data_IF_240729729245
#
_entry.id   IF_240729729245
#
_cell.length_a   1.000
_cell.length_b   1.000
_cell.length_c   1.000
_cell.angle_alpha   90.00
_cell.angle_beta   90.00
_cell.angle_gamma   90.00
#
_symmetry.space_group_name_H-M   'P 1'
#
loop_
_entity.id
_entity.type
_entity.pdbx_description
1 polymer ?
#
# COMPACT_ATOMS: atom_id res chain seq x y z
N UNK A 1 -13.94 -0.44 -13.58
CA UNK A 1 -13.84 -1.43 -14.83
C UNK A 1 -12.75 -1.30 -15.78
N UNK A 2 -11.80 -0.40 -15.94
CA UNK A 2 -11.02 -0.27 -16.46
C UNK A 2 -9.59 -1.75 -16.47
N UNK A 3 -10.04 -2.13 -15.14
CA UNK A 3 -9.50 -3.66 -15.40
C UNK A 3 -10.22 -4.99 -15.87
N UNK A 4 -11.41 -4.77 -15.80
CA UNK A 4 -12.04 -5.39 -16.57
C UNK A 4 -12.36 -5.92 -18.16
N UNK A 5 -11.93 -4.79 -18.76
CA UNK A 5 -11.90 -4.68 -20.05
C UNK A 5 -10.62 -5.29 -20.60
N UNK A 6 -9.49 -4.29 -19.99
CA UNK A 6 -8.25 -4.77 -20.17
C UNK A 6 -7.47 -6.58 -19.47
N UNK A 7 -8.51 -6.88 -18.45
CA UNK A 7 -8.53 -8.54 -18.61
C UNK A 7 -8.95 -9.38 -19.55
N UNK A 8 -10.07 -9.28 -20.42
CA UNK A 8 -10.72 -9.40 -21.03
C UNK A 8 -9.51 -9.80 -22.90
N UNK A 9 -8.70 -8.98 -22.92
CA UNK A 9 -7.96 -8.92 -23.94
C UNK A 9 -6.73 -9.81 -23.76
N UNK A 10 -6.16 -9.83 -22.02
CA UNK A 10 -4.80 -10.64 -21.99
C UNK A 10 -5.21 -12.24 -21.52
N UNK A 11 -6.76 -12.61 -21.34
CA UNK A 11 -7.20 -13.90 -21.20
C UNK A 11 -7.68 -14.51 -22.09
N UNK A 12 -7.34 -16.13 -22.63
CA UNK A 12 -7.32 -16.50 -23.56
C UNK A 12 -8.05 -17.60 -23.01
N UNK A 13 -8.73 -19.00 -24.00
CA UNK A 13 -9.40 -20.23 -23.85
C UNK A 13 -8.27 -21.22 -23.59
N UNK A 14 -6.75 -20.92 -23.41
CA UNK A 14 -5.47 -21.38 -22.68
C UNK A 14 -5.09 -20.42 -21.66
N UNK A 15 -5.34 -19.70 -21.43
CA UNK A 15 -4.85 -19.08 -19.90
C UNK A 15 -4.97 -19.74 -19.03
N UNK A 16 -3.86 -19.77 -18.26
CA UNK A 16 -3.76 -21.09 -16.72
C UNK A 16 -3.23 -20.30 -15.71
N UNK A 17 -4.11 -19.82 -14.47
CA UNK A 17 -3.56 -19.02 -13.66
C UNK A 17 -3.69 -20.11 -12.25
N UNK A 18 -2.58 -20.45 -11.60
CA UNK A 18 -3.30 -20.96 -10.62
C UNK A 18 -2.64 -20.37 -9.43
N UNK A 19 -3.11 -19.88 -8.16
CA UNK A 19 -2.78 -19.01 -7.09
C UNK A 19 -2.72 -20.01 -5.75
N UNK A 20 -2.03 -20.18 -5.20
CA UNK A 20 -2.18 -21.30 -3.41
C UNK A 20 -1.59 -20.34 -2.37
N UNK A 21 -1.97 -20.62 -1.09
CA UNK A 21 -1.53 -20.13 0.07
C UNK A 21 -1.80 -21.16 1.09
N UNK A 22 -0.38 -21.36 1.82
CA UNK A 22 -0.40 -22.66 2.89
C UNK A 22 -0.88 -21.25 4.51
N UNK A 23 -1.80 -21.31 5.07
CA UNK A 23 -2.11 -21.61 6.26
C UNK A 23 -2.33 -22.07 7.11
N UNK A 24 -1.57 -22.45 8.12
CA UNK A 24 -1.56 -23.17 9.35
C UNK A 24 -0.96 -24.72 8.95
N UNK A 25 -0.61 -24.82 7.98
CA UNK A 25 -0.09 -26.14 7.49
C UNK A 25 -1.51 -27.08 6.18
N UNK A 26 -2.58 -25.57 6.00
CA UNK A 26 -3.20 -25.87 5.02
C UNK A 26 -3.37 -25.11 3.79
N UNK A 27 -3.18 -25.74 2.53
CA UNK A 27 -2.80 -25.28 1.06
C UNK A 27 -4.60 -24.88 0.89
N UNK A 28 -4.73 -23.65 0.43
CA UNK A 28 -5.70 -23.11 -0.13
C UNK A 28 -5.27 -22.65 -1.39
N UNK A 29 -6.21 -23.17 -2.24
CA UNK A 29 -5.75 -22.43 -3.89
C UNK A 29 -7.11 -21.97 -4.84
N UNK A 30 -6.76 -21.33 -5.74
CA UNK A 30 -7.83 -20.85 -6.76
C UNK A 30 -6.90 -21.09 -8.19
N UNK A 31 -8.06 -21.85 -9.17
CA UNK A 31 -7.35 -22.25 -10.02
C UNK A 31 -7.92 -21.32 -11.30
N UNK A 32 -7.62 -20.85 -12.59
CA UNK A 32 -8.68 -20.53 -13.46
C UNK A 32 -8.08 -21.22 -14.82
N UNK A 33 -8.68 -21.50 -15.38
CA UNK A 33 -8.56 -22.50 -16.65
C UNK A 33 -9.71 -22.57 -17.00
N UNK A 34 -9.92 -22.94 -18.82
CA UNK A 34 -10.82 -22.87 -19.66
C UNK A 34 -12.05 -21.80 -19.63
N UNK A 35 -11.58 -20.75 -19.00
CA UNK A 35 -12.51 -19.57 -19.06
C UNK A 35 -13.10 -20.01 -17.48
N UNK A 36 -12.80 -20.72 -16.07
CA UNK A 36 -13.71 -20.92 -15.19
C UNK A 36 -12.37 -20.66 -14.20
N UNK A 37 -13.21 -20.63 -12.98
CA UNK A 37 -12.39 -20.59 -11.84
C UNK A 37 -12.63 -21.62 -10.89
N UNK A 38 -11.89 -22.31 -10.48
CA UNK A 38 -12.20 -23.35 -9.91
C UNK A 38 -11.33 -23.06 -7.98
N UNK A 39 -11.59 -23.19 -7.15
CA UNK A 39 -11.18 -22.93 -5.96
C UNK A 39 -11.55 -24.55 -5.19
N UNK A 40 -10.48 -25.06 -4.45
CA UNK A 40 -10.52 -25.98 -2.91
C UNK A 40 -11.12 -25.32 -2.08
N UNK A 41 -11.56 -25.19 -1.56
CA UNK A 41 -12.58 -25.78 -0.05
C UNK A 41 -13.11 -23.95 0.44
N UNK A 42 -13.84 -24.06 1.50
CA UNK A 42 -14.36 -23.61 2.45
C UNK A 42 -13.08 -23.03 3.31
N UNK A 43 -12.89 -21.65 3.69
CA UNK A 43 -11.69 -21.45 4.61
C UNK A 43 -12.49 -21.40 5.97
N UNK A 44 -12.06 -21.90 6.68
CA UNK A 44 -12.56 -21.85 8.04
C UNK A 44 -12.12 -20.65 8.68
N UNK A 45 -13.39 -20.25 9.31
CA UNK A 45 -12.80 -18.54 9.54
C UNK A 45 -11.75 -18.59 11.17
N UNK A 46 -11.23 -19.71 11.48
CA UNK A 46 -9.46 -19.78 11.98
C UNK A 46 -8.86 -18.85 11.02
N UNK A 47 -8.75 -19.54 9.94
CA UNK A 47 -7.73 -19.17 9.00
C UNK A 47 -8.02 -18.06 7.85
N UNK A 48 -9.05 -17.49 8.19
CA UNK A 48 -9.51 -16.32 7.73
C UNK A 48 -8.03 -15.00 7.89
N UNK A 49 -7.25 -14.65 6.87
CA UNK A 49 -5.88 -14.01 6.73
C UNK A 49 -6.57 -13.11 5.66
N UNK A 50 -6.59 -11.48 6.20
CA UNK A 50 -6.74 -10.26 5.40
C UNK A 50 -4.94 -9.49 4.91
N UNK A 51 -4.99 -9.61 3.81
CA UNK A 51 -3.82 -9.42 3.19
C UNK A 51 -4.29 -7.85 2.79
N UNK A 52 -3.04 -7.02 3.17
CA UNK A 52 -3.02 -5.74 2.80
C UNK A 52 -2.36 -5.71 1.63
N UNK A 53 -2.80 -5.38 0.42
CA UNK A 53 -2.15 -5.05 -1.27
C UNK A 53 -1.44 -3.67 -0.88
N UNK A 54 -0.25 -3.38 -1.19
CA UNK A 54 0.40 -2.25 -1.35
C UNK A 54 0.77 -1.80 -2.84
N UNK A 55 0.48 -0.87 -3.63
CA UNK A 55 0.48 -0.66 -4.60
C UNK A 55 1.95 0.68 -4.48
N UNK A 56 3.12 -0.04 -5.38
CA UNK A 56 4.08 0.86 -5.36
C UNK A 56 4.40 1.73 -6.92
N UNK A 57 4.24 2.75 -7.02
CA UNK A 57 4.21 3.07 -8.25
C UNK A 57 5.74 3.09 -8.88
N UNK A 58 6.01 3.11 -10.18
CA UNK A 58 7.33 3.41 -10.50
C UNK A 58 7.93 5.07 -10.48
N UNK A 59 7.00 6.06 -10.28
CA UNK A 59 7.35 7.59 -10.04
C UNK A 59 7.31 7.84 -8.53
N UNK A 60 7.56 6.96 -7.88
CA UNK A 60 7.85 6.73 -6.24
C UNK A 60 9.09 7.61 -5.81
N UNK A 61 9.71 8.02 -6.90
CA UNK A 61 11.27 8.81 -6.47
C UNK A 61 10.40 9.96 -6.21
N UNK A 62 9.39 10.72 -7.05
CA UNK A 62 8.50 11.90 -6.76
C UNK A 62 7.95 12.52 -5.52
N UNK A 63 8.03 11.20 -4.65
CA UNK A 63 7.17 11.07 -3.32
C UNK A 63 8.10 12.19 -2.05
N UNK A 64 8.70 12.11 -2.23
CA UNK A 64 10.13 13.02 -1.69
C UNK A 64 10.02 14.63 -1.59
N UNK A 65 10.15 14.85 -3.03
CA UNK A 65 10.14 16.29 -3.69
C UNK A 65 8.79 17.04 -3.09
N UNK A 66 7.64 15.67 -3.52
CA UNK A 66 5.77 16.48 -3.07
C UNK A 66 5.69 16.43 -1.64
N UNK A 67 6.42 15.85 -0.47
CA UNK A 67 6.23 15.40 0.16
C UNK A 67 6.48 16.90 1.38
N UNK A 68 7.61 17.50 0.69
CA UNK A 68 8.06 18.87 1.13
C UNK A 68 7.46 19.65 0.52
N UNK A 69 6.10 19.76 -0.09
CA UNK A 69 5.11 20.95 -0.83
C UNK A 69 3.64 20.40 0.22
N UNK A 70 3.44 20.12 1.10
CA UNK A 70 2.31 19.79 1.94
C UNK A 70 1.36 19.90 1.32
N UNK A 71 0.19 20.76 1.40
CA UNK A 71 -1.04 20.58 0.77
C UNK A 71 -0.84 20.61 -0.49
N UNK A 72 -0.18 21.17 -1.32
CA UNK A 72 0.08 21.20 -3.05
C UNK A 72 0.10 19.88 -3.33
N UNK A 73 0.64 19.26 -2.43
CA UNK A 73 1.05 17.22 -2.35
C UNK A 73 -0.32 16.60 -2.68
N UNK A 74 -0.96 16.78 -1.64
CA UNK A 74 -2.53 16.49 -1.37
C UNK A 74 -3.51 16.28 -2.79
N UNK A 75 -3.48 18.16 -3.17
CA UNK A 75 -4.30 18.67 -3.85
C UNK A 75 -3.70 18.00 -5.65
N UNK A 76 -2.54 17.22 -5.98
CA UNK A 76 -2.29 16.55 -7.09
C UNK A 76 -2.69 15.91 -7.79
N UNK A 77 -3.46 15.57 -8.43
CA UNK A 77 -4.36 14.97 -9.57
C UNK A 77 -3.02 14.17 -10.08
N UNK A 78 -2.30 13.16 -9.52
CA UNK A 78 -1.20 12.60 -10.11
C UNK A 78 -1.51 11.01 -10.49
N UNK A 79 -2.74 10.40 -10.34
CA UNK A 79 -3.08 9.35 -10.80
C UNK A 79 -3.52 8.78 -9.32
N UNK A 80 -4.28 7.39 -10.05
CA UNK A 80 -4.77 6.58 -8.73
C UNK A 80 -3.16 6.10 -7.95
N UNK A 81 -2.65 5.42 -9.01
CA UNK A 81 -1.42 4.54 -8.11
C UNK A 81 -0.43 5.29 -7.69
N UNK A 82 -0.16 6.51 -7.70
CA UNK A 82 0.70 7.74 -7.00
C UNK A 82 -0.06 7.88 -5.82
N UNK A 83 -0.96 8.30 -6.13
CA UNK A 83 -1.93 9.11 -4.78
C UNK A 83 -2.28 7.78 -3.77
N UNK A 84 -2.18 6.57 -3.76
CA UNK A 84 -2.13 5.17 -2.99
C UNK A 84 -0.63 5.10 -2.81
N UNK A 85 0.14 5.22 -3.43
CA UNK A 85 1.58 5.18 -2.98
C UNK A 85 1.91 6.23 -1.80
N UNK A 86 1.49 7.64 -2.12
CA UNK A 86 1.98 8.63 -1.93
C UNK A 86 0.98 8.54 -0.32
N UNK A 87 -0.28 8.05 -0.02
CA UNK A 87 -1.15 7.83 1.05
C UNK A 87 -0.39 7.10 2.03
N UNK A 88 -0.35 5.98 1.40
CA UNK A 88 0.64 5.04 2.31
C UNK A 88 2.00 5.26 3.08
N UNK A 89 3.09 6.29 2.12
CA UNK A 89 4.61 6.34 2.62
C UNK A 89 3.53 7.58 3.44
N UNK A 90 2.82 8.61 3.41
CA UNK A 90 1.83 9.40 4.32
C UNK A 90 1.33 9.16 5.25
N UNK A 91 1.08 8.03 6.10
CA UNK A 91 0.47 7.31 6.51
C UNK A 91 1.75 6.79 7.56
N UNK A 92 2.63 5.64 6.83
CA UNK A 92 3.95 5.48 7.68
C UNK A 92 4.75 6.33 8.10
N UNK A 93 4.65 7.43 7.68
CA UNK A 93 5.65 8.71 8.16
C UNK A 93 4.88 9.38 9.78
N UNK A 94 3.66 9.21 9.39
CA UNK A 94 2.65 10.08 10.36
C UNK A 94 2.80 8.54 11.89
N UNK A 95 2.72 7.36 11.38
CA UNK A 95 2.90 6.53 12.65
C UNK A 95 4.51 6.39 13.07
N UNK A 96 5.63 6.20 12.33
CA UNK A 96 6.93 6.37 12.82
C UNK A 96 7.49 7.38 12.40
N UNK A 97 8.34 7.81 13.13
CA UNK A 97 9.38 8.92 13.10
C UNK A 97 11.12 8.57 12.62
N UNK A 98 11.18 7.50 13.07
CA UNK A 98 12.94 6.82 12.52
C UNK A 98 12.97 5.84 11.59
N UNK A 99 13.49 5.66 10.69
CA UNK A 99 13.51 4.09 10.38
C UNK A 99 14.79 3.72 9.90
N UNK A 100 15.38 2.54 10.28
CA UNK A 100 16.78 1.95 9.64
C UNK A 100 16.83 1.90 8.57
N UNK A 101 17.74 2.82 7.79
CA UNK A 101 18.53 2.49 6.93
C UNK A 101 19.92 1.70 6.48
N UNK A 102 20.53 0.96 7.49
CA UNK A 102 21.60 0.56 7.97
C UNK A 102 22.11 -0.11 6.69
N UNK A 103 21.31 -0.70 5.65
CA UNK A 103 21.55 -1.43 4.44
C UNK A 103 22.21 -0.70 3.11
N UNK A 104 22.46 0.53 3.39
CA UNK A 104 22.85 2.09 2.70
C UNK A 104 23.63 3.01 3.68
N UNK A 105 23.98 2.51 4.68
CA UNK A 105 24.69 3.22 6.10
C UNK A 105 23.65 4.13 5.73
N UNK A 106 22.59 4.52 6.35
CA UNK A 106 21.79 5.72 6.19
C UNK A 106 20.55 5.58 7.53
N UNK A 107 20.88 6.47 8.63
CA UNK A 107 19.06 6.70 9.31
C UNK A 107 18.53 8.14 8.59
N UNK A 108 16.33 7.37 8.52
CA UNK A 108 16.14 8.39 8.11
C UNK A 108 15.17 8.85 9.31
N UNK A 109 15.08 10.29 9.46
CA UNK A 109 13.99 10.93 10.66
C UNK A 109 12.99 11.75 10.11
N UNK A 110 11.67 11.82 10.71
CA UNK A 110 10.75 12.74 10.34
C UNK A 110 10.55 13.92 11.26
N UNK A 111 10.68 14.99 10.14
CA UNK A 111 10.88 16.04 11.64
C UNK A 111 9.16 16.52 10.61
N UNK A 112 8.34 17.68 11.68
CA UNK A 112 7.53 18.59 11.46
C UNK A 112 7.76 20.08 11.35
N UNK A 113 7.73 20.19 9.79
CA UNK A 113 7.81 22.22 10.30
C UNK A 113 6.32 22.47 10.50
N UNK A 114 6.23 23.50 10.21
CA UNK A 114 4.81 24.11 10.36
C UNK A 114 3.86 23.98 8.84
N UNK A 115 2.90 24.19 9.37
CA UNK A 115 1.81 24.45 8.10
C UNK A 115 1.87 22.98 7.43
N UNK A 116 1.88 21.97 8.60
CA UNK A 116 1.65 20.39 8.19
C UNK A 116 2.85 19.55 7.51
N UNK A 117 3.56 20.81 7.22
CA UNK A 117 4.78 19.63 6.10
C UNK A 117 5.72 18.81 6.86
N UNK A 118 6.09 17.80 6.24
CA UNK A 118 6.80 17.22 6.64
C UNK A 118 8.22 16.98 5.80
N UNK A 119 9.78 17.30 6.51
CA UNK A 119 11.12 16.96 6.06
C UNK A 119 11.48 15.74 6.79
N UNK A 120 12.01 14.94 5.40
CA UNK A 120 13.04 13.88 5.48
C UNK A 120 14.11 13.87 5.87
N UNK A 121 14.95 13.72 6.93
CA UNK A 121 16.26 13.88 7.13
C UNK A 121 17.06 12.40 7.11
N UNK A 122 17.91 12.61 6.18
CA UNK A 122 19.13 11.65 6.34
C UNK A 122 20.08 11.78 7.05
N UNK A 123 20.52 10.87 7.45
CA UNK A 123 21.91 10.80 8.91
C UNK A 123 22.32 9.91 8.62
N UNK A 124 23.83 9.89 7.47
CA UNK A 124 24.85 8.88 7.42
C UNK A 124 25.22 8.20 9.17
N UNK A 125 25.41 6.78 8.90
CA UNK A 125 26.10 6.63 10.03
C UNK A 125 27.53 7.22 10.37
N UNK A 126 28.48 7.51 9.49
CA UNK A 126 29.77 7.75 9.01
C UNK A 126 29.81 9.09 9.66
N UNK A 127 30.58 9.53 11.04
CA UNK A 127 30.40 10.56 11.59
C UNK A 127 31.27 11.61 10.32
N UNK A 128 31.37 11.20 8.96
CA UNK A 128 32.21 12.32 8.31
C UNK A 128 31.49 13.06 7.47
N UNK A 129 30.10 12.23 7.87
CA UNK A 129 29.25 13.11 6.37
C UNK A 129 27.84 13.87 7.51
N UNK A 130 27.70 15.16 6.56
CA UNK A 130 26.70 16.30 7.39
C UNK A 130 25.23 15.72 7.34
N UNK A 131 24.16 15.43 8.24
CA UNK A 131 22.73 15.34 7.38
C UNK A 131 22.43 15.96 6.31
N UNK A 132 21.40 15.32 5.72
CA UNK A 132 20.59 16.17 4.28
C UNK A 132 19.51 15.77 3.72
N UNK A 133 18.60 16.27 3.35
CA UNK A 133 17.01 16.18 3.26
C UNK A 133 16.72 15.36 1.72
N UNK A 134 15.93 14.08 2.01
CA UNK A 134 16.02 13.16 0.92
C UNK A 134 15.69 13.32 0.02
N UNK A 135 14.91 14.99 -0.36
CA UNK A 135 14.84 15.39 -1.77
C UNK A 135 16.13 15.57 -2.46
N UNK A 136 17.24 15.74 -1.69
CA UNK A 136 18.99 15.98 -2.37
C UNK A 136 19.66 14.81 -2.61
N UNK A 137 19.19 13.45 -1.45
CA UNK A 137 19.27 12.18 -2.20
C UNK A 137 19.46 11.90 -2.94
N UNK A 138 20.21 10.94 -3.53
CA UNK A 138 20.52 10.28 -5.02
C UNK A 138 18.79 9.51 -5.45
N UNK A 139 18.87 9.30 -6.66
CA UNK A 139 17.28 8.82 -7.25
C UNK A 139 17.21 7.33 -6.68
N UNK A 140 18.40 6.98 -6.21
CA UNK A 140 17.71 5.69 -5.94
C UNK A 140 17.41 5.67 -4.52
N UNK A 141 18.26 6.32 -3.25
CA UNK A 141 18.03 6.49 -2.57
C UNK A 141 15.94 6.97 -2.18
N UNK A 142 15.58 8.07 -2.95
CA UNK A 142 14.55 8.67 -3.16
C UNK A 142 13.55 7.41 -3.27
N UNK A 143 14.14 6.82 -4.25
CA UNK A 143 13.14 5.42 -4.61
C UNK A 143 13.24 4.50 -3.40
N UNK A 144 14.18 4.57 -3.07
CA UNK A 144 14.43 3.11 -1.94
C UNK A 144 13.77 3.36 -0.54
N UNK A 145 13.63 4.76 -0.28
CA UNK A 145 13.29 5.15 1.65
C UNK A 145 11.67 5.09 1.71
N UNK A 146 11.02 5.23 0.79
CA UNK A 146 9.60 5.50 0.89
C UNK A 146 9.25 3.84 0.67
N UNK A 147 9.72 3.16 -0.16
CA UNK A 147 9.68 1.66 -0.01
C UNK A 147 9.95 1.22 1.58
N UNK A 148 10.90 1.28 1.88
CA UNK A 148 11.10 0.77 3.36
C UNK A 148 10.31 1.46 4.46
N UNK A 149 10.11 2.25 4.22
CA UNK A 149 9.24 3.65 5.13
C UNK A 149 7.61 2.38 5.36
N UNK A 150 6.99 2.27 4.15
CA UNK A 150 5.94 1.61 4.13
C UNK A 150 6.35 -0.03 4.27
N UNK A 151 6.98 -0.51 3.97
CA UNK A 151 7.52 -2.33 4.59
C UNK A 151 7.87 -1.91 6.42
N UNK A 152 8.52 -0.97 6.64
CA UNK A 152 8.04 -0.46 8.52
C UNK A 152 6.79 -0.53 8.70
N UNK A 153 6.19 -0.08 8.25
CA UNK A 153 4.58 0.37 9.03
C UNK A 153 4.12 -0.66 9.16
N UNK A 154 3.80 -1.30 7.77
CA UNK A 154 2.87 -2.64 7.58
C UNK A 154 3.69 -4.00 8.72
N UNK A 155 5.63 -3.97 8.67
CA UNK A 155 5.45 -5.03 9.70
C UNK A 155 5.66 -4.16 11.42
N UNK A 156 5.42 -3.38 11.52
CA UNK A 156 5.78 -2.63 12.97
C UNK A 156 4.40 -2.02 13.86
N UNK A 157 3.90 -1.14 12.67
CA UNK A 157 2.45 0.02 13.14
C UNK A 157 1.27 -0.44 12.87
N UNK A 158 1.23 -1.25 12.04
CA UNK A 158 -0.30 -1.17 11.06
C UNK A 158 -1.39 -2.55 12.04
N UNK A 159 -2.38 -1.31 12.14
CA UNK A 159 -3.22 -2.43 13.26
C UNK A 159 -3.87 -3.17 12.23
N UNK A 160 -3.48 -4.57 11.82
CA UNK A 160 -4.53 -5.02 10.76
C UNK A 160 -5.71 -5.46 11.39
N UNK A 161 -5.99 -5.49 12.78
CA UNK A 161 -7.44 -6.13 13.13
C UNK A 161 -7.92 -5.00 13.24
N UNK A 162 -7.76 -3.73 13.27
CA UNK A 162 -8.56 -2.15 13.52
C UNK A 162 -9.07 -2.27 12.29
N UNK A 163 -7.71 -2.42 11.36
CA UNK A 163 -8.21 -2.25 9.42
C UNK A 163 -9.10 -2.98 9.58
N UNK A 164 -9.24 -4.69 9.30
CA UNK A 164 -10.41 -5.73 9.03
C UNK A 164 -11.88 -4.97 9.66
N UNK A 165 -11.80 -4.44 11.45
CA UNK A 165 -12.67 -4.02 11.48
C UNK A 165 -13.78 -3.05 10.55
N UNK A 166 -12.98 -1.73 10.62
CA UNK A 166 -13.50 -0.98 9.56
C UNK A 166 -13.66 -1.46 8.59
N UNK A 167 -12.78 -2.33 7.71
CA UNK A 167 -13.49 -2.69 6.37
C UNK A 167 -14.67 -3.52 6.51
N UNK A 168 -15.30 -4.55 7.23
CA UNK A 168 -16.75 -5.18 8.11
C UNK A 168 -17.63 -4.33 8.07
N UNK A 169 -17.19 -3.43 8.91
CA UNK A 169 -17.99 -2.16 9.10
C UNK A 169 -18.66 -1.24 8.09
N UNK A 170 -17.77 -1.13 7.45
CA UNK A 170 -17.99 -0.26 5.55
C UNK A 170 -18.71 -1.37 4.45
N UNK A 171 -18.58 -2.59 4.51
CA UNK A 171 -19.62 -3.58 3.88
C UNK A 171 -20.39 -3.70 4.67
N UNK A 172 -20.62 -3.36 5.40
CA UNK A 172 -22.26 -3.96 6.12
C UNK A 172 -23.22 -2.51 6.25
N UNK A 173 -22.49 -1.87 6.07
CA UNK A 173 -22.69 -0.27 5.90
C UNK A 173 -23.47 -0.15 4.29
N UNK A 174 -22.75 -0.14 3.15
CA UNK A 174 -23.02 -0.49 2.03
C UNK A 174 -24.25 -1.77 1.50
N UNK A 175 -23.79 -2.31 2.34
CA UNK A 175 -25.26 -3.79 1.82
C UNK A 175 -26.32 -3.22 2.71
N UNK A 176 -26.67 -2.27 3.63
CA UNK A 176 -27.61 -1.79 4.57
C UNK A 176 -28.03 -0.29 3.47
N UNK A 177 -27.40 0.24 3.18
CA UNK A 177 -27.45 1.09 2.21
C UNK A 177 -28.27 0.43 0.66
N UNK A 178 -27.63 -0.47 0.06
CA UNK A 178 -28.22 -1.11 -1.27
C UNK A 178 -29.89 -1.72 -0.83
N UNK A 179 -29.78 -2.18 0.64
CA UNK A 179 -31.28 -2.46 0.73
C UNK A 179 -32.29 -1.82 1.17
N UNK A 180 -31.96 -0.89 1.88
CA UNK A 180 -32.94 0.51 1.61
C UNK A 180 -33.14 1.43 0.51
N UNK A 181 -32.40 1.63 -0.31
CA UNK A 181 -32.78 1.59 -1.81
C UNK A 181 -33.14 0.89 -2.89
N UNK A 182 -33.63 -0.28 -3.10
CA UNK A 182 -34.65 -1.13 -3.82
C UNK A 182 -35.87 -0.11 -3.65
N UNK A 183 -36.29 0.38 -4.84
CA UNK A 183 -37.38 0.63 -5.07
C UNK A 183 -38.35 -0.44 -5.59
N UNK A 184 -39.35 -0.48 -5.16
CA UNK A 184 -40.53 -1.84 -5.18
C UNK A 184 -40.35 -1.80 -6.32
N UNK A 185 -39.88 -2.26 -7.70
CA UNK A 185 -41.04 -2.25 -9.14
C UNK A 185 -41.85 -3.10 -8.80
N UNK A 186 -43.17 -2.77 -8.92
CA UNK A 186 -44.45 -2.94 -8.93
C UNK A 186 -44.59 -3.43 -10.75
#
# INVERSE_FOLDING_TARGET
DLLRDNMNVLVTAETYIHYSVAINGTVYSVTYSNGKLSYNATIPNGDLCFFKEVWVTESRSAIAPLSSQGALAKNANLGFYFNETYTEFDSATDAIKHFDLSYIGLDMFVERGGNHQKKFILKPKSEDYSPFELRHASSGIQTTAPLVAMVNYYAQAFDFKLAQKRSIIDLLFEKNLTMQYRPEME
#
